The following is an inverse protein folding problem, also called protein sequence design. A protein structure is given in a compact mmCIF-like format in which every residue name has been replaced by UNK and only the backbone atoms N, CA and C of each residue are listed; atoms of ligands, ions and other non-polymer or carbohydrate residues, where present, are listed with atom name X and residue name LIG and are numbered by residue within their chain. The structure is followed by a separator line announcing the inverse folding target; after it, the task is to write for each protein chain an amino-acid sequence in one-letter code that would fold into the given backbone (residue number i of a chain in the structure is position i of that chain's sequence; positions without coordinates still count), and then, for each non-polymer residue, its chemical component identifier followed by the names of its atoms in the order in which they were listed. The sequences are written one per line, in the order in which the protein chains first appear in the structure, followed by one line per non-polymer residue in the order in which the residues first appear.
data_IF_070252630064
#
_entry.id   IF_070252630064
#
_cell.length_a   1.000
_cell.length_b   1.000
_cell.length_c   1.000
_cell.angle_alpha   90.00
_cell.angle_beta   90.00
_cell.angle_gamma   90.00
#
_symmetry.space_group_name_H-M   'P 1'
#
loop_
_entity.id
_entity.type
_entity.pdbx_description
1 polymer ?
#
# COMPACT_ATOMS: atom_id res chain seq x y z
N UNK A 1 28.51 -56.38 29.85
CA UNK A 1 28.92 -54.82 30.80
C UNK A 1 27.49 -53.95 30.02
N UNK A 2 26.53 -53.90 30.22
CA UNK A 2 25.76 -52.26 29.92
C UNK A 2 26.35 -51.74 30.87
N UNK A 3 26.59 -50.40 30.79
CA UNK A 3 27.01 -49.01 30.87
C UNK A 3 25.24 -48.38 30.62
N UNK A 4 24.20 -48.51 31.66
CA UNK A 4 23.16 -47.87 31.91
C UNK A 4 24.24 -46.23 32.39
N UNK A 5 24.20 -45.32 31.51
CA UNK A 5 24.33 -43.99 31.51
C UNK A 5 22.74 -42.96 31.87
N UNK A 6 23.50 -43.02 33.67
CA UNK A 6 22.36 -42.12 34.31
C UNK A 6 22.36 -40.72 33.83
N UNK A 7 20.98 -40.58 32.92
CA UNK A 7 20.50 -39.07 32.82
C UNK A 7 20.39 -38.49 34.57
N UNK A 8 20.85 -37.05 33.82
CA UNK A 8 20.97 -36.21 35.24
C UNK A 8 19.48 -36.13 35.45
N UNK A 9 19.38 -36.21 36.85
CA UNK A 9 18.05 -36.02 37.45
C UNK A 9 16.84 -35.33 36.73
N UNK A 10 17.54 -33.89 36.60
CA UNK A 10 16.66 -32.68 36.55
C UNK A 10 16.29 -32.74 35.02
N UNK A 11 16.94 -33.29 34.15
CA UNK A 11 16.72 -33.36 32.50
C UNK A 11 15.35 -34.73 32.39
N UNK A 12 15.36 -35.41 33.29
CA UNK A 12 14.36 -36.40 33.68
C UNK A 12 13.03 -36.11 34.13
N UNK A 13 13.07 -35.02 35.02
CA UNK A 13 12.03 -34.23 36.10
C UNK A 13 11.58 -33.46 34.92
N UNK A 14 11.89 -32.46 33.85
CA UNK A 14 11.64 -31.55 32.66
C UNK A 14 10.88 -32.10 31.86
N UNK A 15 11.71 -33.34 31.23
CA UNK A 15 10.62 -34.58 29.97
C UNK A 15 9.34 -34.82 30.89
N UNK A 16 9.24 -35.31 32.16
CA UNK A 16 8.23 -35.97 32.83
C UNK A 16 7.06 -34.83 33.03
N UNK A 17 7.30 -34.14 33.93
CA UNK A 17 6.76 -33.32 34.87
C UNK A 17 6.10 -31.96 33.59
N UNK A 18 7.27 -30.92 33.71
CA UNK A 18 7.13 -29.80 33.02
C UNK A 18 6.82 -29.68 31.60
N UNK A 19 7.84 -30.59 30.46
CA UNK A 19 7.10 -30.06 29.76
C UNK A 19 5.59 -30.51 28.88
N UNK A 20 4.88 -31.91 29.09
CA UNK A 20 4.01 -31.60 29.28
C UNK A 20 2.39 -30.63 29.24
N UNK A 21 3.15 -30.38 30.33
CA UNK A 21 2.30 -29.08 30.88
C UNK A 21 2.45 -27.61 30.06
N UNK A 22 3.76 -27.66 29.54
CA UNK A 22 3.93 -26.30 28.92
C UNK A 22 3.25 -26.36 27.50
N UNK A 23 3.45 -27.94 26.92
CA UNK A 23 2.63 -28.14 25.33
C UNK A 23 0.98 -28.12 25.46
N UNK A 24 0.80 -28.56 26.81
CA UNK A 24 -0.84 -28.25 27.06
C UNK A 24 -1.45 -26.98 27.12
N UNK A 25 -0.74 -26.33 27.94
CA UNK A 25 -0.62 -24.64 27.97
C UNK A 25 -0.85 -23.92 26.50
N UNK A 26 0.10 -24.21 25.65
CA UNK A 26 0.32 -23.87 24.32
C UNK A 26 -0.59 -24.23 23.46
N UNK A 27 -1.38 -25.42 23.56
CA UNK A 27 -2.38 -25.65 22.42
C UNK A 27 -3.65 -25.36 23.31
N UNK A 28 -3.66 -24.92 24.63
CA UNK A 28 -4.83 -24.41 25.11
C UNK A 28 -5.14 -22.79 24.69
N UNK A 29 -3.66 -22.11 24.95
CA UNK A 29 -3.46 -20.83 24.03
C UNK A 29 -3.83 -21.02 22.51
N UNK A 30 -3.35 -21.54 21.73
CA UNK A 30 -3.84 -21.77 20.54
C UNK A 30 -5.98 -21.97 20.01
N UNK A 31 -6.09 -22.73 21.01
CA UNK A 31 -7.11 -23.24 21.06
C UNK A 31 -8.66 -21.67 21.51
N UNK A 32 -8.11 -20.65 22.09
CA UNK A 32 -9.06 -19.54 22.34
C UNK A 32 -8.40 -18.20 21.46
N UNK A 33 -7.25 -18.89 20.33
CA UNK A 33 -7.62 -17.70 18.92
C UNK A 33 -8.86 -17.26 18.78
N UNK A 34 -9.48 -18.07 18.27
CA UNK A 34 -10.71 -18.10 17.76
C UNK A 34 -11.90 -17.47 17.99
N UNK A 35 -12.01 -18.08 19.51
CA UNK A 35 -12.62 -16.95 20.42
C UNK A 35 -12.32 -15.79 20.35
N UNK A 36 -11.30 -15.21 20.53
CA UNK A 36 -11.08 -14.21 20.58
C UNK A 36 -11.12 -13.26 19.53
N UNK A 37 -10.74 -13.70 17.95
CA UNK A 37 -11.36 -13.17 16.83
C UNK A 37 -12.98 -12.86 17.03
N UNK A 38 -13.60 -14.00 17.03
CA UNK A 38 -15.03 -13.79 17.45
C UNK A 38 -15.92 -12.65 18.52
N UNK A 39 -15.01 -12.43 19.43
CA UNK A 39 -15.28 -11.17 20.32
C UNK A 39 -14.90 -10.02 19.97
N UNK A 40 -13.89 -9.93 18.70
CA UNK A 40 -13.15 -8.61 18.27
C UNK A 40 -12.07 -7.71 19.18
N UNK A 41 -11.64 -9.05 19.98
CA UNK A 41 -10.45 -8.39 20.56
C UNK A 41 -8.75 -8.78 19.58
N UNK A 42 -8.76 -9.49 18.75
CA UNK A 42 -8.15 -9.43 17.74
C UNK A 42 -8.02 -9.60 16.00
N UNK A 43 -7.58 -9.24 15.28
CA UNK A 43 -7.73 -9.47 13.63
C UNK A 43 -7.41 -11.37 13.44
N UNK A 44 -8.29 -11.35 12.28
CA UNK A 44 -7.74 -12.33 12.05
C UNK A 44 -6.21 -12.84 11.83
N UNK A 45 -5.90 -11.97 10.86
CA UNK A 45 -4.10 -11.99 10.70
C UNK A 45 -3.29 -12.09 12.33
N UNK A 46 -3.79 -11.21 12.94
CA UNK A 46 -2.93 -11.38 13.87
C UNK A 46 -3.33 -12.95 14.61
N UNK A 47 -4.38 -13.48 14.96
CA UNK A 47 -4.61 -14.29 15.00
C UNK A 47 -3.81 -15.76 14.45
N UNK A 48 -3.55 -15.71 13.12
CA UNK A 48 -2.57 -16.45 12.43
C UNK A 48 -1.35 -16.00 12.53
N UNK A 49 -0.80 -15.11 12.71
CA UNK A 49 0.48 -14.61 13.51
C UNK A 49 0.86 -15.30 14.79
N UNK A 50 -0.12 -15.46 15.93
CA UNK A 50 -0.02 -16.02 17.00
C UNK A 50 0.05 -17.29 17.31
N UNK A 51 -0.70 -18.04 16.61
CA UNK A 51 -0.95 -19.44 16.42
C UNK A 51 0.48 -20.02 15.51
N UNK A 52 0.95 -19.50 14.26
CA UNK A 52 1.76 -19.92 13.80
C UNK A 52 3.39 -19.61 15.05
N UNK A 53 3.48 -18.81 15.55
CA UNK A 53 4.39 -18.60 16.63
C UNK A 53 4.36 -19.77 17.88
N UNK A 54 3.16 -19.89 18.23
CA UNK A 54 2.70 -20.75 19.32
C UNK A 54 3.13 -22.57 18.37
N UNK A 55 3.02 -22.67 17.64
CA UNK A 55 3.17 -23.72 16.81
C UNK A 55 4.88 -24.06 16.52
N UNK A 56 5.89 -23.24 16.30
CA UNK A 56 7.14 -23.34 15.89
C UNK A 56 7.67 -23.61 17.65
N UNK A 57 7.12 -22.63 18.81
CA UNK A 57 7.38 -23.06 19.85
C UNK A 57 7.18 -24.67 20.57
N UNK A 58 6.24 -25.14 20.46
CA UNK A 58 5.60 -26.08 20.60
C UNK A 58 6.53 -27.03 19.99
N UNK A 59 7.14 -26.89 18.54
CA UNK A 59 7.38 -27.79 17.79
C UNK A 59 9.24 -27.67 18.48
N UNK A 60 10.01 -26.79 18.71
CA UNK A 60 11.00 -26.62 19.65
C UNK A 60 10.89 -27.06 20.47
N UNK A 61 10.07 -26.96 21.58
CA UNK A 61 9.99 -28.06 22.85
C UNK A 61 9.96 -29.41 22.58
N UNK A 62 9.19 -30.05 21.32
CA UNK A 62 9.17 -31.55 21.11
C UNK A 62 10.73 -32.16 19.84
N UNK A 63 11.66 -31.17 19.94
CA UNK A 63 12.80 -31.60 19.05
C UNK A 63 13.65 -32.99 19.53
N UNK A 64 13.55 -32.45 21.08
CA UNK A 64 14.60 -33.29 21.73
C UNK A 64 13.68 -35.10 21.96
N UNK A 65 12.65 -34.95 21.77
CA UNK A 65 11.79 -36.07 21.44
C UNK A 65 11.89 -36.65 20.02
N UNK A 66 12.02 -36.10 19.36
CA UNK A 66 12.09 -36.38 17.94
C UNK A 66 12.98 -37.60 17.80
N UNK A 67 13.87 -37.98 18.39
CA UNK A 67 14.93 -39.07 17.91
C UNK A 67 13.83 -40.75 18.28
N UNK A 68 13.38 -40.29 19.71
CA UNK A 68 12.96 -41.24 20.68
C UNK A 68 11.11 -41.48 20.25
N UNK A 69 10.59 -40.84 19.38
CA UNK A 69 9.46 -41.07 18.94
C UNK A 69 9.85 -41.41 17.55
N UNK A 70 11.01 -41.10 16.73
CA UNK A 70 11.11 -41.87 15.38
C UNK A 70 11.62 -42.83 15.78
N UNK A 71 12.21 -43.35 16.69
CA UNK A 71 13.04 -44.83 17.22
C UNK A 71 11.68 -45.70 17.55
N UNK A 72 10.40 -45.26 17.95
CA UNK A 72 9.54 -46.51 18.25
C UNK A 72 8.54 -46.49 17.25
N UNK A 73 8.13 -46.00 16.68
CA UNK A 73 7.07 -46.30 16.06
C UNK A 73 7.11 -45.38 14.26
N UNK A 74 8.39 -46.01 13.31
CA UNK A 74 8.34 -46.01 12.00
C UNK A 74 7.30 -45.18 11.20
N UNK A 75 6.43 -46.15 11.49
CA UNK A 75 4.65 -45.87 10.97
C UNK A 75 4.16 -44.27 11.05
N UNK A 76 4.39 -43.99 12.46
CA UNK A 76 3.73 -42.85 13.08
C UNK A 76 4.13 -41.26 13.06
N UNK A 77 5.63 -41.33 13.04
CA UNK A 77 6.38 -39.95 12.03
C UNK A 77 6.18 -40.14 10.46
N UNK A 78 6.25 -40.87 9.99
CA UNK A 78 5.31 -41.10 8.96
C UNK A 78 3.93 -40.36 8.85
N UNK A 79 3.61 -41.13 9.26
CA UNK A 79 1.98 -40.43 9.54
C UNK A 79 2.06 -38.99 9.73
N UNK A 80 2.63 -38.29 11.34
CA UNK A 80 2.84 -37.12 11.37
C UNK A 80 3.41 -35.68 10.77
N UNK A 81 4.63 -36.32 9.64
CA UNK A 81 4.75 -35.72 8.59
C UNK A 81 3.96 -35.58 7.23
N UNK A 82 3.56 -36.42 7.57
CA UNK A 82 2.43 -36.69 5.99
C UNK A 82 1.22 -35.53 7.29
N UNK A 83 0.78 -35.31 8.04
CA UNK A 83 0.09 -34.65 8.91
C UNK A 83 0.61 -33.64 8.62
N UNK A 84 1.93 -32.89 8.83
CA UNK A 84 2.13 -32.26 8.67
C UNK A 84 2.73 -31.17 7.58
N UNK A 85 2.65 -32.40 6.50
CA UNK A 85 3.22 -31.54 5.02
C UNK A 85 0.74 -31.24 4.39
N UNK A 86 0.58 -32.46 4.96
CA UNK A 86 -1.12 -32.05 4.74
C UNK A 86 -1.42 -31.02 5.28
N UNK A 87 -1.00 -30.49 6.27
CA UNK A 87 -1.65 -29.05 6.69
C UNK A 87 -0.75 -27.70 6.33
N UNK A 88 0.27 -28.05 5.89
CA UNK A 88 0.92 -27.28 4.98
C UNK A 88 0.54 -26.82 3.52
N UNK A 89 0.04 -27.95 2.85
CA UNK A 89 -0.12 -28.02 1.88
C UNK A 89 -1.69 -27.33 1.91
N UNK A 90 -2.72 -27.85 3.13
CA UNK A 90 -3.88 -27.39 3.42
C UNK A 90 -3.97 -25.60 3.49
N UNK A 91 -3.07 -25.42 3.95
CA UNK A 91 -2.49 -23.62 4.49
C UNK A 91 -2.28 -23.07 2.94
N UNK A 92 -1.87 -23.55 1.94
CA UNK A 92 -1.21 -23.04 0.69
C UNK A 92 -2.24 -23.31 -0.13
N UNK A 93 -3.20 -24.22 0.12
CA UNK A 93 -4.46 -24.60 -0.74
C UNK A 93 -5.81 -23.20 -0.24
N UNK A 94 -5.72 -23.13 1.24
CA UNK A 94 -6.12 -22.62 1.88
C UNK A 94 -6.25 -20.65 1.33
N UNK A 95 -4.87 -20.36 1.61
CA UNK A 95 -4.43 -18.89 1.04
C UNK A 95 -4.19 -19.07 -0.68
N UNK A 96 -4.39 -20.52 -1.22
CA UNK A 96 -4.87 -20.30 -2.34
C UNK A 96 -6.30 -20.31 -2.85
N UNK A 97 -6.98 -18.55 -3.16
CA UNK A 97 -8.35 -18.64 -3.65
C UNK A 97 -8.90 -19.53 -4.85
N UNK A 98 -10.03 -19.90 -4.27
CA UNK A 98 -10.57 -21.61 -4.83
C UNK A 98 -10.99 -20.78 -6.22
N UNK A 99 -10.37 -22.07 -6.81
CA UNK A 99 -10.98 -21.24 -8.36
C UNK A 99 -12.15 -21.65 -8.46
N UNK A 100 -13.27 -20.50 -8.54
CA UNK A 100 -14.60 -20.51 -9.08
C UNK A 100 -14.54 -21.59 -10.00
N UNK A 101 -14.98 -22.45 -9.84
CA UNK A 101 -15.69 -23.33 -11.10
C UNK A 101 -16.75 -22.63 -11.16
N UNK A 102 -17.16 -21.80 -12.00
CA UNK A 102 -18.93 -21.28 -12.10
C UNK A 102 -18.85 -21.66 -13.52
N UNK A 103 -20.62 -22.19 -14.03
CA UNK A 103 -21.16 -23.16 -15.06
C UNK A 103 -20.81 -22.93 -16.45
N UNK A 104 -20.66 -23.40 -17.27
CA UNK A 104 -21.24 -22.93 -18.51
C UNK A 104 -22.69 -22.17 -18.64
N UNK A 105 -22.90 -21.09 -18.64
CA UNK A 105 -24.07 -19.84 -19.21
C UNK A 105 -24.12 -20.23 -20.61
N UNK A 106 -25.08 -20.74 -21.04
CA UNK A 106 -26.11 -20.74 -22.22
C UNK A 106 -26.18 -19.63 -23.17
N UNK A 107 -25.52 -19.76 -24.69
CA UNK A 107 -25.93 -19.19 -25.73
C UNK A 107 -27.22 -18.92 -25.71
N UNK A 108 -27.47 -17.73 -25.64
CA UNK A 108 -28.95 -16.75 -26.21
C UNK A 108 -28.97 -15.94 -27.29
N UNK A 109 -28.85 -16.13 -28.51
CA UNK A 109 -29.80 -15.28 -29.38
C UNK A 109 -29.12 -13.77 -29.52
N UNK A 110 -28.26 -14.10 -30.51
CA UNK A 110 -28.40 -12.73 -31.98
C UNK A 110 -29.66 -12.23 -32.24
N UNK A 111 -29.87 -10.61 -32.10
CA UNK A 111 -30.53 -10.17 -32.67
C UNK A 111 -29.67 -8.66 -33.27
N UNK A 112 -29.93 -9.24 -34.80
CA UNK A 112 -28.83 -7.65 -35.08
C UNK A 112 -29.83 -6.29 -35.63
N UNK A 113 -29.70 -5.56 -34.86
CA UNK A 113 -30.85 -4.47 -35.16
C UNK A 113 -29.19 -2.58 -35.83
N UNK A 114 -29.81 -3.37 -37.17
CA UNK A 114 -29.72 -2.39 -38.47
C UNK A 114 -30.14 -0.88 -37.98
N UNK A 115 -29.63 -0.08 -37.96
CA UNK A 115 -30.15 1.22 -38.31
C UNK A 115 -28.98 2.36 -38.43
N UNK A 116 -28.65 2.42 -40.02
CA UNK A 116 -28.39 3.81 -40.51
C UNK A 116 -28.46 5.15 -40.19
N UNK A 117 -28.08 5.77 -39.74
CA UNK A 117 -28.37 7.08 -40.06
C UNK A 117 -27.04 7.82 -40.29
N UNK A 118 -27.27 9.38 -40.92
CA UNK A 118 -26.21 9.42 -42.12
C UNK A 118 -25.01 10.78 -41.29
N UNK A 119 -23.79 10.56 -42.56
CA UNK A 119 -22.59 11.55 -41.65
C UNK A 119 -23.45 12.72 -42.98
N UNK A 120 -22.79 13.89 -42.13
CA UNK A 120 -22.71 15.39 -43.01
C UNK A 120 -21.78 15.28 -43.67
N UNK A 121 -21.47 15.66 -44.69
CA UNK A 121 -19.96 16.28 -45.43
C UNK A 121 -19.43 17.34 -45.15
N UNK A 122 -18.27 17.64 -44.77
CA UNK A 122 -17.22 18.44 -44.89
C UNK A 122 -16.53 19.05 -45.94
N UNK A 123 -16.68 20.11 -45.87
CA UNK A 123 -16.31 21.25 -47.44
C UNK A 123 -15.15 21.69 -46.71
N UNK A 124 -13.59 21.81 -47.01
CA UNK A 124 -12.63 22.58 -46.86
C UNK A 124 -12.33 24.07 -47.07
N UNK A 125 -12.00 24.76 -46.16
CA UNK A 125 -11.73 25.78 -46.68
C UNK A 125 -10.96 26.70 -45.79
N UNK A 126 -9.65 26.90 -46.41
CA UNK A 126 -8.29 27.50 -45.60
C UNK A 126 -8.31 28.81 -44.89
N UNK A 127 -7.82 29.19 -43.65
CA UNK A 127 -7.22 30.29 -43.23
C UNK A 127 -6.55 30.33 -41.94
N UNK A 128 -5.57 30.85 -41.87
CA UNK A 128 -4.39 30.61 -40.34
C UNK A 128 -4.69 31.28 -39.33
N UNK A 129 -4.08 30.68 -38.44
CA UNK A 129 -4.18 30.49 -37.23
C UNK A 129 -4.30 31.98 -36.19
N UNK A 130 -5.07 32.09 -35.08
CA UNK A 130 -4.05 32.73 -33.76
C UNK A 130 -3.92 31.69 -32.71
N UNK A 131 -2.65 31.80 -32.05
CA UNK A 131 -2.33 31.47 -30.56
C UNK A 131 -3.34 30.64 -30.01
N UNK A 132 -2.74 29.69 -29.43
CA UNK A 132 -3.26 28.48 -28.29
C UNK A 132 -4.14 28.99 -27.21
N UNK A 133 -5.36 29.37 -26.79
CA UNK A 133 -6.49 29.55 -26.05
C UNK A 133 -5.99 28.44 -24.76
N UNK A 134 -6.23 29.18 -23.65
CA UNK A 134 -5.76 28.38 -22.47
C UNK A 134 -7.03 26.94 -22.25
N UNK A 135 -6.96 25.79 -21.81
CA UNK A 135 -7.72 25.40 -21.75
C UNK A 135 -8.82 26.05 -20.57
N UNK A 136 -10.29 26.21 -20.77
CA UNK A 136 -11.58 26.75 -20.51
C UNK A 136 -11.81 25.87 -19.22
N UNK A 137 -11.70 25.83 -17.92
CA UNK A 137 -12.36 25.34 -16.88
C UNK A 137 -13.64 24.68 -17.00
N UNK A 138 -13.48 23.16 -17.74
CA UNK A 138 -14.87 22.83 -18.10
C UNK A 138 -15.51 22.39 -16.57
N UNK A 139 -16.82 22.72 -15.99
CA UNK A 139 -17.43 22.44 -15.22
C UNK A 139 -17.74 20.73 -14.45
N UNK A 140 -17.36 21.50 -12.97
CA UNK A 140 -17.09 19.83 -11.98
C UNK A 140 -18.55 19.40 -11.98
N UNK A 141 -19.19 18.45 -12.20
CA UNK A 141 -20.89 17.81 -11.14
C UNK A 141 -20.74 18.13 -10.50
N UNK A 142 -22.40 18.33 -9.79
CA UNK A 142 -22.88 18.83 -8.63
C UNK A 142 -21.91 18.53 -7.18
N UNK A 143 -21.30 16.93 -7.75
CA UNK A 143 -20.41 16.37 -6.51
C UNK A 143 -19.17 17.22 -6.33
N UNK A 144 -18.44 17.60 -7.16
CA UNK A 144 -17.22 18.02 -7.42
C UNK A 144 -15.97 17.19 -8.17
N UNK A 145 -16.40 16.09 -8.47
CA UNK A 145 -15.73 14.88 -9.30
C UNK A 145 -16.60 15.40 -10.98
N UNK A 146 -15.41 15.23 -11.91
CA UNK A 146 -15.29 15.95 -13.40
C UNK A 146 -15.93 14.35 -14.21
N UNK A 147 -16.58 15.20 -15.52
CA UNK A 147 -17.06 14.02 -16.15
C UNK A 147 -16.61 13.49 -17.21
N UNK A 148 -16.62 12.41 -17.07
CA UNK A 148 -16.07 11.23 -18.51
C UNK A 148 -16.57 12.00 -20.00
N UNK A 149 -17.69 12.19 -20.16
CA UNK A 149 -17.81 13.00 -21.28
C UNK A 149 -17.86 14.53 -21.29
N UNK A 150 -17.08 15.25 -21.82
CA UNK A 150 -16.96 16.71 -21.70
C UNK A 150 -15.63 17.00 -22.70
N UNK A 151 -15.77 18.63 -23.46
CA UNK A 151 -14.72 19.24 -23.90
C UNK A 151 -13.20 19.28 -23.55
N UNK A 152 -11.85 19.38 -24.13
CA UNK A 152 -10.51 18.65 -23.69
C UNK A 152 -10.65 19.38 -22.33
N UNK A 153 -10.16 19.48 -21.30
CA UNK A 153 -9.44 20.17 -20.49
C UNK A 153 -8.01 20.25 -20.36
N UNK A 154 -7.17 19.72 -21.17
CA UNK A 154 -5.92 20.11 -21.62
C UNK A 154 -5.91 19.38 -22.85
N UNK A 155 -4.61 20.70 -24.01
CA UNK A 155 -4.28 21.15 -24.73
C UNK A 155 -3.49 19.61 -25.47
N UNK A 156 -3.82 19.64 -26.71
CA UNK A 156 -3.06 18.60 -27.17
C UNK A 156 -1.84 17.96 -26.98
N UNK A 157 -0.80 19.53 -27.19
CA UNK A 157 0.56 20.07 -26.49
C UNK A 157 1.03 19.31 -25.43
N UNK A 158 0.11 19.30 -24.29
CA UNK A 158 0.03 18.95 -23.19
C UNK A 158 -0.08 17.26 -22.78
N UNK A 159 -1.00 17.00 -23.68
CA UNK A 159 -1.12 15.52 -23.67
C UNK A 159 0.28 14.71 -24.35
N UNK A 160 0.50 15.22 -25.28
CA UNK A 160 1.72 14.57 -25.82
C UNK A 160 3.21 14.83 -24.91
N UNK A 161 3.39 16.00 -24.61
CA UNK A 161 4.66 15.90 -23.14
C UNK A 161 4.00 15.39 -22.31
N UNK A 162 3.55 15.12 -21.53
CA UNK A 162 3.17 14.02 -20.74
C UNK A 162 3.15 12.64 -21.20
N UNK A 163 2.92 11.95 -22.40
CA UNK A 163 3.52 10.71 -22.46
C UNK A 163 4.82 10.84 -22.78
N UNK A 164 5.87 11.59 -23.30
CA UNK A 164 7.35 11.87 -23.77
C UNK A 164 7.78 11.78 -22.04
N UNK A 165 7.30 12.72 -21.54
CA UNK A 165 7.87 13.33 -20.88
C UNK A 165 8.12 12.28 -18.84
N UNK A 166 6.72 11.46 -18.78
CA UNK A 166 6.26 10.44 -18.17
C UNK A 166 5.34 11.36 -17.16
N UNK A 167 5.13 10.07 -16.01
CA UNK A 167 5.45 10.61 -14.51
C UNK A 167 5.86 9.94 -13.39
N UNK A 168 6.56 11.20 -12.53
CA UNK A 168 7.19 10.66 -11.34
C UNK A 168 8.03 9.39 -11.14
N UNK A 169 8.44 8.85 -12.41
CA UNK A 169 9.70 8.13 -12.02
C UNK A 169 9.69 7.15 -13.91
N UNK A 170 8.20 7.10 -14.31
CA UNK A 170 8.14 5.97 -15.75
C UNK A 170 8.58 6.29 -16.40
N UNK A 171 9.22 7.45 -16.98
CA UNK A 171 10.17 7.45 -18.25
C UNK A 171 9.14 7.47 -19.29
N UNK A 172 9.53 7.92 -20.42
CA UNK A 172 8.54 8.37 -22.24
C UNK A 172 8.30 6.85 -22.01
N UNK A 173 6.89 7.06 -22.31
CA UNK A 173 5.64 5.99 -22.27
C UNK A 173 5.68 5.56 -23.84
N UNK A 174 5.36 4.33 -23.95
CA UNK A 174 5.84 3.50 -25.68
C UNK A 174 4.67 4.12 -26.37
N UNK A 175 3.61 4.90 -25.76
CA UNK A 175 2.72 5.08 -26.70
C UNK A 175 2.96 7.15 -26.90
N UNK A 176 3.79 7.46 -26.65
CA UNK A 176 4.06 8.67 -26.92
C UNK A 176 4.38 9.26 -28.47
N UNK A 177 4.78 8.21 -29.22
CA UNK A 177 5.25 8.62 -30.67
C UNK A 177 3.41 8.36 -31.69
N UNK A 178 2.48 8.37 -30.58
CA UNK A 178 1.66 8.06 -31.37
C UNK A 178 0.23 8.99 -30.57
N UNK A 179 0.81 10.20 -30.08
CA UNK A 179 0.30 10.71 -28.96
C UNK A 179 -0.85 12.17 -29.19
N UNK A 180 -0.41 12.49 -30.66
CA UNK A 180 -1.60 13.31 -31.83
C UNK A 180 -2.78 12.23 -31.68
N UNK A 181 -2.34 11.09 -32.40
CA UNK A 181 -3.89 10.41 -33.08
C UNK A 181 -4.47 10.00 -31.83
N UNK A 182 -3.74 9.52 -30.70
CA UNK A 182 -4.39 9.01 -29.46
C UNK A 182 -5.33 9.91 -28.45
N UNK A 183 -4.68 11.17 -28.67
CA UNK A 183 -5.59 12.92 -28.17
C UNK A 183 -6.81 12.71 -29.95
N UNK A 184 -6.53 12.74 -30.54
CA UNK A 184 -7.66 12.62 -31.63
C UNK A 184 -8.79 11.53 -31.37
N UNK A 185 -8.56 10.39 -31.09
CA UNK A 185 -9.26 9.25 -31.11
C UNK A 185 -9.84 10.15 -29.49
N UNK A 186 -9.35 9.85 -28.53
CA UNK A 186 -10.30 10.71 -27.79
C UNK A 186 -11.00 11.36 -27.79
N UNK A 187 -10.79 12.76 -28.24
CA UNK A 187 -11.55 13.54 -28.59
C UNK A 187 -12.83 13.22 -29.68
N UNK A 188 -12.53 12.29 -30.56
CA UNK A 188 -13.62 11.91 -31.70
C UNK A 188 -14.52 11.09 -30.91
N UNK A 189 -14.18 10.33 -29.70
CA UNK A 189 -15.84 9.65 -29.37
C UNK A 189 -16.02 10.52 -28.20
N UNK A 190 -15.26 12.06 -28.04
CA UNK A 190 -16.11 13.03 -26.87
C UNK A 190 -15.83 13.32 -25.63
N UNK A 191 -14.40 12.33 -25.21
CA UNK A 191 -14.15 11.86 -24.08
C UNK A 191 -13.03 12.85 -23.64
N UNK A 192 -12.71 12.94 -22.02
CA UNK A 192 -11.57 14.00 -21.91
C UNK A 192 -10.32 13.32 -21.96
N UNK A 193 -9.60 13.68 -22.88
CA UNK A 193 -8.32 13.57 -23.04
C UNK A 193 -7.48 13.73 -21.21
N UNK A 194 -7.77 14.54 -21.01
CA UNK A 194 -7.16 14.44 -19.38
C UNK A 194 -7.42 13.42 -18.54
N UNK A 195 -8.92 12.75 -18.23
CA UNK A 195 -9.33 11.64 -17.43
C UNK A 195 -8.81 10.72 -18.13
N UNK A 196 -8.72 10.39 -19.30
CA UNK A 196 -8.39 9.29 -20.29
C UNK A 196 -7.15 8.83 -19.84
N UNK A 197 -6.21 9.85 -20.29
CA UNK A 197 -4.88 10.22 -19.85
C UNK A 197 -4.39 9.97 -17.75
N UNK A 198 -5.25 9.98 -17.21
CA UNK A 198 -4.89 9.74 -16.09
C UNK A 198 -5.49 8.64 -15.81
N UNK A 199 -6.69 7.77 -16.22
CA UNK A 199 -6.33 6.17 -16.22
C UNK A 199 -5.77 5.71 -16.42
N UNK A 200 -4.89 5.38 -17.68
CA UNK A 200 -3.56 5.50 -18.08
C UNK A 200 -2.21 5.10 -17.25
N UNK A 201 -2.31 6.39 -16.75
CA UNK A 201 -1.40 6.64 -15.29
C UNK A 201 -1.55 5.95 -14.40
N UNK A 202 -2.39 5.58 -14.06
CA UNK A 202 -2.72 4.59 -12.63
C UNK A 202 -2.80 3.42 -12.83
N UNK A 203 -3.20 2.75 -14.19
CA UNK A 203 -3.11 1.58 -14.87
C UNK A 203 -1.85 1.15 -14.79
N UNK A 204 -1.12 1.80 -15.51
CA UNK A 204 0.65 1.31 -15.60
C UNK A 204 1.39 2.08 -16.13
N UNK A 205 1.50 3.40 -15.69
CA UNK A 205 2.22 4.76 -15.46
C UNK A 205 2.51 5.37 -17.15
N UNK A 206 1.80 5.08 -17.64
CA UNK A 206 1.99 5.10 -19.20
C UNK A 206 2.72 4.27 -19.82
N UNK A 207 2.15 2.38 -19.08
CA UNK A 207 2.95 1.89 -20.01
C UNK A 207 4.49 1.37 -19.33
N UNK A 208 4.61 1.75 -18.95
CA UNK A 208 5.81 2.24 -18.43
C UNK A 208 6.69 1.04 -17.52
N UNK A 209 5.67 0.31 -16.59
CA UNK A 209 5.50 -0.57 -16.08
C UNK A 209 4.73 -1.50 -15.85
N UNK A 210 5.23 -3.00 -15.11
CA UNK A 210 3.96 -3.89 -15.09
C UNK A 210 3.88 -4.66 -16.42
N UNK A 211 2.49 -5.47 -16.40
CA UNK A 211 2.46 -6.17 -17.52
C UNK A 211 2.70 -5.29 -18.84
N UNK A 212 2.26 -4.39 -19.02
CA UNK A 212 1.87 -3.42 -20.25
C UNK A 212 3.14 -3.22 -21.29
N UNK A 213 4.29 -3.26 -20.21
CA UNK A 213 5.16 -2.98 -21.04
C UNK A 213 5.87 -4.78 -21.65
N UNK A 214 6.19 -5.50 -20.01
CA UNK A 214 6.41 -6.87 -20.15
C UNK A 214 5.72 -7.52 -21.39
N UNK A 215 4.54 -7.01 -21.51
CA UNK A 215 4.29 -8.27 -22.77
C UNK A 215 3.28 -7.46 -23.97
N UNK A 216 3.96 -6.07 -24.20
CA UNK A 216 3.92 -5.26 -25.30
C UNK A 216 2.22 -4.94 -25.57
N UNK A 217 1.15 -4.62 -24.47
CA UNK A 217 -0.47 -4.83 -24.72
C UNK A 217 -0.81 -4.11 -25.28
N UNK A 218 -0.88 -2.91 -25.12
CA UNK A 218 -0.92 -2.01 -26.10
C UNK A 218 -2.54 -1.59 -25.18
N UNK A 219 -2.42 -1.74 -23.89
CA UNK A 219 -3.99 -1.72 -23.28
C UNK A 219 -3.87 -0.45 -22.40
N UNK A 220 -4.80 0.39 -22.93
CA UNK A 220 -5.08 1.82 -22.38
C UNK A 220 -5.25 1.74 -20.93
N UNK A 221 -6.19 0.74 -20.96
CA UNK A 221 -6.52 0.98 -19.09
C UNK A 221 -6.55 -0.72 -18.72
N UNK A 222 -5.82 -1.35 -18.98
CA UNK A 222 -5.67 -2.45 -18.16
C UNK A 222 -6.94 -3.41 -18.95
N UNK A 223 -7.84 -3.24 -19.54
CA UNK A 223 -8.98 -4.08 -20.21
C UNK A 223 -8.87 -5.21 -20.07
N UNK A 224 -9.48 -6.08 -19.27
CA UNK A 224 -9.97 -7.75 -19.09
C UNK A 224 -10.09 -8.47 -20.25
N UNK A 225 -11.37 -7.53 -21.21
CA UNK A 225 -11.57 -7.83 -22.66
C UNK A 225 -11.95 -6.72 -23.32
N UNK A 226 -11.89 -6.94 -24.70
CA UNK A 226 -12.21 -6.47 -25.78
C UNK A 226 -13.46 -6.03 -26.36
N UNK A 227 -13.96 -4.23 -26.19
CA UNK A 227 -15.40 -4.43 -26.69
C UNK A 227 -14.99 -4.68 -28.34
N UNK A 228 -14.66 -4.67 -28.74
CA UNK A 228 -14.31 -5.26 -30.36
C UNK A 228 -13.33 -6.16 -30.43
N UNK A 229 -13.49 -7.75 -30.40
CA UNK A 229 -12.53 -8.87 -30.43
C UNK A 229 -11.58 -8.66 -31.76
N UNK A 230 -11.98 -8.35 -32.68
CA UNK A 230 -11.07 -7.84 -33.92
C UNK A 230 -9.67 -6.80 -33.71
N UNK A 231 -9.73 -6.27 -32.55
CA UNK A 231 -8.65 -5.49 -32.34
C UNK A 231 -7.78 -6.03 -31.34
N UNK A 232 -8.10 -7.56 -30.81
CA UNK A 232 -7.39 -8.37 -30.47
C UNK A 232 -6.44 -9.43 -30.89
N UNK A 233 -4.81 -9.22 -30.64
CA UNK A 233 -3.95 -10.12 -31.36
C UNK A 233 -3.48 -11.25 -30.17
N UNK A 234 -3.82 -11.01 -29.08
CA UNK A 234 -3.22 -11.82 -27.84
C UNK A 234 -4.27 -11.98 -25.95
N UNK A 235 -3.68 -12.87 -25.30
CA UNK A 235 -4.28 -12.37 -24.12
C UNK A 235 -3.21 -12.75 -23.47
N UNK A 236 -3.15 -12.05 -22.31
CA UNK A 236 -2.29 -12.27 -21.01
C UNK A 236 -3.06 -12.87 -19.83
N UNK A 237 -2.71 -13.57 -19.04
CA UNK A 237 -2.97 -14.63 -17.88
C UNK A 237 -2.14 -14.10 -16.59
N UNK A 238 -2.80 -13.69 -15.61
CA UNK A 238 -2.30 -13.65 -14.09
C UNK A 238 -3.17 -14.05 -13.25
N UNK A 239 -3.40 -13.85 -11.81
CA UNK A 239 -3.60 -14.25 -10.74
C UNK A 239 -5.26 -13.45 -10.64
N UNK A 240 -5.22 -12.26 -11.58
CA UNK A 240 -6.68 -11.13 -11.48
C UNK A 240 -7.45 -11.50 -12.41
N UNK A 241 -6.96 -12.52 -13.40
CA UNK A 241 -7.91 -12.71 -14.71
C UNK A 241 -7.03 -12.80 -16.03
N UNK A 242 -7.55 -12.82 -16.94
CA UNK A 242 -6.88 -12.15 -18.21
C UNK A 242 -6.93 -10.57 -18.69
N UNK A 243 -5.96 -10.30 -19.56
CA UNK A 243 -6.14 -8.65 -20.07
C UNK A 243 -5.64 -9.11 -21.38
N UNK A 244 -6.53 -8.23 -22.30
CA UNK A 244 -6.17 -7.92 -24.07
C UNK A 244 -5.26 -7.36 -24.26
N UNK A 245 -4.42 -8.45 -25.42
CA UNK A 245 -3.46 -7.85 -26.04
C UNK A 245 -4.25 -6.43 -27.76
N UNK A 246 -3.58 -5.31 -27.81
CA UNK A 246 -3.95 -4.76 -28.93
C UNK A 246 -2.92 -4.83 -30.31
N UNK A 247 -3.99 -4.87 -31.30
CA UNK A 247 -2.82 -4.68 -32.32
C UNK A 247 -2.30 -3.37 -32.49
N UNK A 248 -2.74 -2.25 -31.87
CA UNK A 248 -1.82 -1.07 -31.93
C UNK A 248 -2.27 -0.20 -30.56
N UNK A 249 -1.59 0.99 -30.76
CA UNK A 249 -1.83 1.59 -29.64
C UNK A 249 -3.39 2.16 -29.59
N UNK A 250 -3.57 2.59 -31.07
CA UNK A 250 -4.87 3.64 -31.50
C UNK A 250 -5.65 2.22 -31.46
N UNK A 251 -5.84 0.94 -31.83
CA UNK A 251 -7.00 -0.01 -31.28
C UNK A 251 -7.37 -0.43 -29.84
N UNK A 252 -6.13 -0.26 -28.92
CA UNK A 252 -6.21 -0.25 -28.01
C UNK A 252 -6.80 1.46 -26.85
N UNK A 253 -6.70 2.20 -27.73
CA UNK A 253 -7.20 3.37 -27.39
C UNK A 253 -8.95 3.67 -27.93
N UNK A 254 -9.32 3.48 -29.29
CA UNK A 254 -10.70 3.17 -29.51
C UNK A 254 -11.71 2.06 -28.72
N UNK A 255 -10.79 0.93 -28.63
CA UNK A 255 -11.47 -0.43 -27.56
C UNK A 255 -11.97 0.39 -26.23
N UNK A 256 -10.91 0.96 -25.64
CA UNK A 256 -10.70 2.05 -24.43
C UNK A 256 -11.83 3.01 -24.10
N UNK A 257 -12.38 3.68 -25.15
CA UNK A 257 -13.33 5.01 -24.97
C UNK A 257 -14.50 4.19 -25.00
N UNK A 258 -14.59 3.13 -26.26
CA UNK A 258 -15.87 2.20 -26.51
C UNK A 258 -16.10 1.56 -24.65
N UNK A 259 -15.02 1.08 -24.32
CA UNK A 259 -15.89 0.56 -22.99
C UNK A 259 -16.52 1.42 -21.88
N UNK A 260 -15.59 2.51 -22.09
CA UNK A 260 -15.90 3.89 -21.17
C UNK A 260 -17.28 3.92 -21.39
N UNK A 261 -17.82 4.52 -22.67
CA UNK A 261 -19.25 5.32 -22.96
C UNK A 261 -20.07 3.95 -23.02
N UNK A 262 -19.80 2.56 -23.04
CA UNK A 262 -20.88 1.16 -23.34
C UNK A 262 -20.69 1.02 -22.14
N UNK A 263 -19.96 0.72 -21.33
CA UNK A 263 -20.00 -0.34 -20.21
C UNK A 263 -20.40 0.42 -18.85
N UNK A 264 -20.23 2.13 -18.90
CA UNK A 264 -20.51 2.73 -18.04
C UNK A 264 -21.34 3.92 -18.32
N UNK A 265 -20.85 5.11 -19.12
CA UNK A 265 -21.88 6.18 -19.48
C UNK A 265 -23.30 6.12 -19.85
N UNK A 266 -23.42 4.61 -21.09
CA UNK A 266 -24.74 4.36 -21.10
C UNK A 266 -25.75 4.02 -20.44
N UNK A 267 -25.12 3.80 -18.76
CA UNK A 267 -25.45 3.07 -17.43
C UNK A 267 -25.74 3.93 -16.22
N UNK A 268 -25.14 5.34 -16.85
CA UNK A 268 -25.95 6.62 -16.39
C UNK A 268 -24.62 6.70 -15.03
N UNK A 269 -23.61 5.81 -15.43
CA UNK A 269 -21.99 6.21 -14.83
C UNK A 269 -21.65 7.89 -15.20
N UNK A 270 -21.50 8.95 -15.51
CA UNK A 270 -21.04 9.57 -15.92
C UNK A 270 -20.00 10.44 -15.58
N UNK A 271 -19.64 10.38 -14.16
CA UNK A 271 -18.40 11.09 -13.78
C UNK A 271 -17.20 9.86 -13.52
N UNK A 272 -16.48 10.26 -12.99
CA UNK A 272 -14.91 9.46 -12.65
C UNK A 272 -15.33 8.79 -11.30
N UNK A 273 -15.88 9.40 -10.03
CA UNK A 273 -16.82 8.84 -8.75
C UNK A 273 -17.66 7.63 -9.21
N UNK A 274 -18.49 7.96 -9.64
CA UNK A 274 -19.54 6.74 -10.84
C UNK A 274 -18.82 5.68 -11.35
N UNK A 275 -17.75 5.88 -12.12
CA UNK A 275 -16.66 4.80 -12.70
C UNK A 275 -16.23 3.81 -12.55
N UNK A 276 -15.53 4.32 -11.39
CA UNK A 276 -13.98 4.11 -10.50
C UNK A 276 -15.14 2.70 -10.12
N UNK A 277 -15.71 3.17 -9.05
CA UNK A 277 -15.89 1.57 -8.31
C UNK A 277 -16.29 0.51 -8.96
N UNK A 278 -16.81 0.03 -10.12
CA UNK A 278 -17.31 -0.87 -11.11
C UNK A 278 -16.07 -1.01 -11.99
N UNK A 279 -15.30 -0.10 -12.38
CA UNK A 279 -13.99 -0.37 -12.82
C UNK A 279 -12.99 -0.46 -12.71
N UNK A 280 -12.65 -0.87 -11.49
CA UNK A 280 -11.71 -1.29 -10.76
C UNK A 280 -12.13 -1.49 -8.79
N UNK A 281 -12.87 -2.18 -8.92
CA UNK A 281 -14.08 -2.73 -7.34
C UNK A 281 -12.63 -3.05 -6.53
N UNK A 282 -12.75 -2.73 -4.88
CA UNK A 282 -12.11 -3.39 -4.15
C UNK A 282 -12.22 -4.86 -4.21
N UNK A 283 -13.38 -5.52 -4.49
CA UNK A 283 -13.15 -7.23 -5.01
C UNK A 283 -12.31 -7.59 -6.14
N UNK A 284 -11.38 -6.96 -6.75
CA UNK A 284 -10.33 -7.06 -7.70
C UNK A 284 -9.08 -6.67 -6.56
N UNK A 285 -9.01 -5.83 -5.41
CA UNK A 285 -7.72 -6.01 -4.22
C UNK A 285 -7.52 -4.12 -4.72
N UNK A 286 -8.17 -3.61 -5.47
CA UNK A 286 -8.16 -1.76 -5.58
C UNK A 286 -8.99 -1.11 -4.25
N UNK A 287 -8.21 0.23 -4.38
CA UNK A 287 -9.17 0.95 -3.37
C UNK A 287 -9.84 2.03 -4.49
N UNK A 288 -10.81 2.32 -4.18
CA UNK A 288 -11.69 3.11 -5.18
C UNK A 288 -11.34 4.78 -4.82
N UNK A 289 -11.23 5.01 -3.53
CA UNK A 289 -10.95 6.21 -2.89
C UNK A 289 -9.43 6.50 -3.55
N UNK A 290 -8.87 6.10 -3.04
CA UNK A 290 -7.46 6.17 -3.73
C UNK A 290 -7.10 6.35 -5.22
N UNK A 291 -7.78 5.61 -6.06
CA UNK A 291 -8.18 5.87 -7.31
C UNK A 291 -8.95 7.45 -7.89
N UNK A 292 -9.59 7.14 -7.47
CA UNK A 292 -10.67 8.53 -7.81
C UNK A 292 -9.66 9.68 -7.31
N UNK A 293 -9.20 10.30 -6.30
CA UNK A 293 -8.39 10.83 -5.87
C UNK A 293 -7.30 11.23 -6.79
N UNK A 294 -6.56 10.27 -7.38
CA UNK A 294 -5.49 10.04 -8.01
C UNK A 294 -5.70 10.39 -9.35
N UNK A 295 -6.97 10.34 -10.01
CA UNK A 295 -7.46 11.14 -10.73
C UNK A 295 -7.73 12.53 -10.93
N UNK A 296 -8.76 13.17 -10.12
CA UNK A 296 -8.59 14.48 -9.40
C UNK A 296 -7.72 14.96 -9.39
N UNK A 297 -6.54 14.93 -8.97
CA UNK A 297 -5.32 15.60 -8.20
C UNK A 297 -4.71 15.20 -9.86
N UNK A 298 -4.50 14.70 -10.49
CA UNK A 298 -3.26 14.67 -12.15
C UNK A 298 -4.39 15.81 -13.01
N UNK A 299 -5.41 15.25 -12.72
CA UNK A 299 -6.65 16.28 -13.98
C UNK A 299 -6.27 17.39 -13.10
N UNK A 300 -6.67 18.04 -12.27
CA UNK A 300 -5.99 19.29 -11.45
C UNK A 300 -4.76 19.79 -11.94
N UNK A 301 -3.89 19.29 -11.46
CA UNK A 301 -2.64 19.46 -11.83
C UNK A 301 -2.15 19.81 -13.57
N UNK A 302 -2.81 19.23 -14.08
CA UNK A 302 -2.30 19.16 -15.64
C UNK A 302 -3.14 20.43 -16.34
N UNK A 303 -4.55 20.99 -15.60
CA UNK A 303 -4.75 22.09 -15.39
C UNK A 303 -4.31 23.43 -15.15
N UNK A 304 -2.84 23.21 -14.42
CA UNK A 304 -2.32 23.98 -13.62
C UNK A 304 -3.08 24.65 -12.54
N UNK A 305 -3.34 23.76 -11.78
CA UNK A 305 -4.52 24.18 -10.47
C UNK A 305 -3.82 23.21 -9.51
N UNK A 306 -3.31 24.05 -8.15
CA UNK A 306 -3.30 23.21 -7.33
C UNK A 306 -4.01 22.22 -6.79
N UNK A 307 -3.70 20.68 -7.12
CA UNK A 307 -4.72 20.30 -6.42
C UNK A 307 -4.91 20.28 -5.07
N UNK A 308 -5.89 20.42 -4.60
CA UNK A 308 -6.44 19.91 -3.15
C UNK A 308 -6.24 18.93 -2.67
N UNK A 309 -4.89 19.12 -1.61
CA UNK A 309 -4.34 17.96 -1.39
C UNK A 309 -5.68 17.42 -0.21
N UNK A 310 -6.48 16.46 -0.75
CA UNK A 310 -7.21 15.37 0.15
C UNK A 310 -6.39 14.92 0.90
N UNK A 311 -5.46 15.10 1.41
CA UNK A 311 -5.48 14.38 2.92
C UNK A 311 -6.49 13.21 3.53
N UNK A 312 -5.92 12.10 3.27
CA UNK A 312 -7.12 11.23 4.19
C UNK A 312 -7.12 11.76 5.45
N UNK A 313 -8.53 11.75 6.05
CA UNK A 313 -8.77 11.88 7.83
C UNK A 313 -7.51 11.25 8.82
N UNK A 314 -6.81 10.00 8.51
CA UNK A 314 -5.95 9.66 9.25
C UNK A 314 -4.76 10.02 9.23
N UNK A 315 -4.14 11.00 8.33
CA UNK A 315 -2.76 11.19 8.40
C UNK A 315 -2.37 12.42 9.02
N UNK A 316 -1.76 11.91 10.00
CA UNK A 316 -1.39 13.24 10.97
C UNK A 316 -0.81 14.29 10.32
N UNK A 317 -0.94 15.55 11.25
CA UNK A 317 -0.17 17.10 10.10
C UNK A 317 0.44 17.55 10.95
N UNK A 318 1.57 18.14 10.92
CA UNK A 318 2.80 18.53 11.41
C UNK A 318 3.06 19.77 10.91
N UNK A 319 3.89 21.02 11.25
CA UNK A 319 3.91 22.17 11.25
C UNK A 319 4.71 22.47 10.16
N UNK A 320 5.73 21.52 10.38
CA UNK A 320 6.85 21.04 9.17
C UNK A 320 7.66 19.66 9.21
N UNK A 321 8.16 19.42 8.60
CA UNK A 321 8.77 17.91 8.41
C UNK A 321 9.63 17.63 9.44
N UNK A 322 10.42 18.83 9.86
CA UNK A 322 11.46 17.96 10.75
C UNK A 322 10.67 18.15 12.50
N UNK A 323 9.73 18.91 12.92
CA UNK A 323 8.87 18.89 13.79
C UNK A 323 7.92 17.38 13.65
N UNK A 324 7.22 16.90 12.66
CA UNK A 324 6.80 15.59 12.31
C UNK A 324 7.64 14.39 12.50
N UNK A 325 8.49 14.10 11.69
CA UNK A 325 9.66 13.36 12.23
C UNK A 325 9.94 13.11 13.41
N UNK A 326 10.20 14.38 14.03
CA UNK A 326 10.82 14.21 16.00
C UNK A 326 9.30 13.85 16.36
N UNK A 327 8.34 14.02 15.94
CA UNK A 327 6.86 13.82 16.69
C UNK A 327 6.87 12.41 16.78
N UNK A 328 7.15 11.91 15.41
CA UNK A 328 6.85 10.36 15.04
C UNK A 328 7.80 9.45 15.71
N UNK A 329 9.05 9.95 16.04
CA UNK A 329 10.07 9.51 16.74
C UNK A 329 9.70 9.15 18.07
N UNK A 330 9.33 9.97 18.70
CA UNK A 330 8.94 9.77 20.17
C UNK A 330 7.68 9.04 20.31
N UNK A 331 6.32 9.04 19.14
CA UNK A 331 5.32 8.17 19.58
C UNK A 331 5.79 6.79 18.91
N UNK A 332 7.08 6.68 18.69
CA UNK A 332 7.31 5.25 18.25
C UNK A 332 7.79 4.77 19.24
N UNK A 333 8.05 4.72 20.85
CA UNK A 333 8.37 4.64 21.89
C UNK A 333 7.40 5.24 22.65
N UNK A 334 5.71 5.42 22.21
CA UNK A 334 5.10 5.77 23.36
C UNK A 334 4.67 6.97 24.04
N UNK A 335 6.01 7.91 23.63
CA UNK A 335 6.42 8.79 24.36
C UNK A 335 5.99 10.37 23.57
N UNK A 336 5.18 11.64 24.29
CA UNK A 336 5.23 12.32 23.53
C UNK A 336 6.24 13.62 23.81
N UNK A 337 6.10 14.11 22.50
CA UNK A 337 6.93 15.23 22.38
C UNK A 337 6.57 16.53 22.60
N UNK A 338 7.80 17.15 23.69
CA UNK A 338 6.90 18.54 24.15
C UNK A 338 7.78 19.57 23.42
N UNK A 339 7.79 20.20 22.67
CA UNK A 339 8.66 21.30 21.75
C UNK A 339 9.20 22.37 22.96
N UNK A 340 8.43 22.62 24.23
CA UNK A 340 8.51 23.78 25.05
C UNK A 340 9.68 23.32 26.31
N UNK A 341 9.77 22.06 26.24
CA UNK A 341 10.68 20.98 27.09
C UNK A 341 12.12 21.32 26.87
N UNK A 342 12.91 21.33 28.35
CA UNK A 342 14.58 21.45 27.46
C UNK A 342 15.25 20.77 27.08
N UNK A 343 15.32 19.43 27.21
CA UNK A 343 15.18 18.01 27.02
C UNK A 343 15.57 18.47 25.34
N UNK A 344 13.70 18.15 25.43
CA UNK A 344 13.75 17.80 24.00
C UNK A 344 13.88 18.95 22.76
N UNK A 345 14.23 20.62 23.00
CA UNK A 345 14.93 21.27 22.45
C UNK A 345 16.09 20.99 22.31
N UNK A 346 16.85 20.35 23.60
CA UNK A 346 18.40 19.87 23.42
C UNK A 346 18.68 18.77 22.54
N UNK A 347 17.70 17.99 22.63
CA UNK A 347 17.79 16.87 21.42
C UNK A 347 17.40 17.41 19.84
N UNK A 348 16.72 18.80 19.53
CA UNK A 348 16.71 18.78 18.46
C UNK A 348 17.66 19.61 17.92
N UNK A 349 17.88 20.64 18.94
CA UNK A 349 19.40 21.37 18.55
C UNK A 349 20.70 20.46 18.20
N UNK A 350 21.28 19.40 19.43
CA UNK A 350 21.82 18.20 18.79
C UNK A 350 22.08 17.34 17.73
N UNK A 351 20.55 16.84 17.25
CA UNK A 351 20.15 16.39 15.89
C UNK A 351 20.70 17.67 14.46
N UNK A 352 20.17 18.53 14.82
CA UNK A 352 20.94 20.05 13.81
C UNK A 352 22.03 20.10 13.94
N UNK A 353 22.76 19.79 14.88
CA UNK A 353 24.80 20.03 14.81
C UNK A 353 25.02 18.87 14.27
N UNK A 354 24.12 17.68 13.82
CA UNK A 354 24.99 16.56 13.45
C UNK A 354 25.32 15.48 14.62
N UNK A 355 25.00 15.79 15.49
CA UNK A 355 25.32 15.08 17.17
C UNK A 355 23.84 14.15 17.36
N UNK A 356 23.07 13.63 16.54
CA UNK A 356 21.60 13.38 17.08
C UNK A 356 21.89 12.47 18.74
N UNK A 357 20.41 12.28 19.32
CA UNK A 357 20.81 11.39 20.61
C UNK A 357 19.99 10.31 20.25
N UNK A 358 19.55 10.05 19.07
CA UNK A 358 18.24 9.04 18.77
C UNK A 358 17.20 9.25 19.61
N UNK A 359 16.36 7.80 19.30
CA UNK A 359 14.68 7.52 20.15
C UNK A 359 14.99 7.64 21.70
N UNK A 360 13.87 8.39 22.24
CA UNK A 360 13.73 8.49 23.81
C UNK A 360 13.15 7.02 23.74
N UNK A 361 14.58 6.50 25.23
CA UNK A 361 13.67 5.25 25.54
C UNK A 361 12.67 4.91 27.07
N UNK A 362 12.87 6.38 27.28
CA UNK A 362 11.58 6.40 28.61
C UNK A 362 11.45 7.87 28.78
N UNK A 363 10.51 8.15 29.43
CA UNK A 363 10.34 9.76 30.73
C UNK A 363 11.22 10.21 30.66
N UNK A 364 10.93 11.13 31.28
CA UNK A 364 11.61 12.24 32.27
C UNK A 364 11.68 11.72 33.35
N UNK A 365 12.79 11.68 34.05
CA UNK A 365 11.73 11.09 35.45
C UNK A 365 13.27 12.08 36.47
N UNK A 366 12.63 11.97 38.01
CA UNK A 366 14.20 12.47 38.71
C UNK A 366 14.77 11.61 39.36
N UNK A 367 15.84 11.62 39.91
CA UNK A 367 16.46 11.18 40.90
C UNK A 367 17.77 12.43 41.67
N UNK A 368 18.05 11.24 42.80
CA UNK A 368 18.76 11.87 43.63
C UNK A 368 19.95 11.36 44.10
N UNK A 369 20.96 11.95 44.09
CA UNK A 369 22.48 11.93 44.44
C UNK A 369 23.00 12.52 45.28
N UNK A 370 23.53 12.04 45.94
CA UNK A 370 24.72 12.86 47.17
C UNK A 370 23.93 14.43 47.24
N UNK A 371 22.85 14.48 48.00
CA UNK A 371 21.90 15.42 48.89
C UNK A 371 21.33 16.34 47.68
N UNK A 372 21.78 15.78 46.10
CA UNK A 372 20.88 16.85 45.00
C UNK A 372 19.90 15.82 44.18
N UNK A 373 19.00 16.77 43.73
CA UNK A 373 17.94 16.08 42.78
C UNK A 373 18.50 16.39 41.71
N UNK A 374 18.06 15.86 40.47
CA UNK A 374 18.26 15.74 39.12
C UNK A 374 17.00 15.23 38.19
N UNK A 375 16.96 16.52 37.36
CA UNK A 375 15.85 15.38 36.20
C UNK A 375 16.91 14.52 35.18
N UNK A 376 16.32 13.64 34.56
CA UNK A 376 17.14 12.90 33.77
C UNK A 376 15.85 12.62 32.16
N UNK A 377 16.47 12.33 31.30
CA UNK A 377 15.33 11.30 30.16
C UNK A 377 16.81 10.47 29.37
N UNK A 378 16.61 9.27 29.20
CA UNK A 378 17.31 8.18 29.03
C UNK A 378 16.96 8.16 27.14
N UNK A 379 17.87 8.31 26.18
CA UNK A 379 17.82 8.79 24.85
C UNK A 379 18.53 7.21 24.19
N UNK A 380 18.80 6.31 22.88
CA UNK A 380 19.13 5.84 22.42
C UNK A 380 20.37 5.83 22.31
N UNK A 381 21.75 7.01 22.25
CA UNK A 381 22.66 7.36 22.24
C UNK A 381 23.17 7.87 23.49
N UNK A 382 22.57 8.66 24.41
CA UNK A 382 22.82 9.36 25.54
C UNK A 382 21.46 9.32 26.34
N UNK A 383 21.83 10.13 27.89
CA UNK A 383 21.21 10.31 29.06
C UNK A 383 21.70 11.85 29.72
N UNK A 384 20.34 12.43 29.13
CA UNK A 384 20.14 14.26 28.90
C UNK A 384 19.63 14.18 30.91
N UNK A 385 20.81 15.22 31.28
CA UNK A 385 20.59 15.60 32.97
C UNK A 385 20.69 17.46 33.01
N UNK A 386 19.31 17.62 34.13
CA UNK A 386 19.58 18.94 34.51
C UNK A 386 19.44 18.68 36.30
N UNK A 387 20.92 19.57 36.65
CA UNK A 387 20.29 19.98 38.23
C UNK A 387 19.47 20.80 38.95
N UNK A 388 18.34 19.92 39.93
CA UNK A 388 17.31 20.78 40.21
C UNK A 388 17.66 21.54 41.28
N UNK A 389 17.39 22.84 41.76
CA UNK A 389 17.75 23.50 42.47
C UNK A 389 16.94 23.16 43.55
N UNK A 390 17.28 23.77 45.15
CA UNK A 390 16.25 23.27 45.92
C UNK A 390 15.31 23.74 46.35
N UNK A 391 14.64 24.90 45.64
CA UNK A 391 13.85 25.56 45.16
C UNK A 391 13.08 25.15 43.70
N UNK A 392 12.35 24.73 43.35
CA UNK A 392 12.71 23.86 41.72
C UNK A 392 11.68 24.93 41.37
N UNK A 393 11.58 26.18 41.34
CA UNK A 393 10.92 27.38 40.53
C UNK A 393 12.41 28.26 40.33
N UNK A 394 13.14 27.95 40.79
CA UNK A 394 14.72 28.30 40.53
C UNK A 394 15.71 27.37 40.16
N UNK A 395 15.09 26.47 39.56
CA UNK A 395 15.82 25.89 38.74
C UNK A 395 15.99 26.46 36.90
N UNK A 396 17.90 25.94 36.76
CA UNK A 396 17.66 26.03 35.45
C UNK A 396 17.61 25.21 34.13
N UNK A 397 16.40 25.21 33.85
CA UNK A 397 16.08 24.07 33.51
C UNK A 397 17.11 24.59 31.71
N UNK A 398 17.63 25.24 31.42
CA UNK A 398 18.56 25.41 30.24
C UNK A 398 19.57 24.63 30.42
N UNK A 399 20.20 24.64 31.54
CA UNK A 399 21.25 23.70 31.97
C UNK A 399 21.10 22.26 31.59
N UNK A 400 21.14 21.78 30.33
CA UNK A 400 20.82 20.29 29.91
C UNK A 400 22.20 19.83 29.34
N UNK A 401 22.90 18.75 30.39
CA UNK A 401 24.13 18.15 30.42
C UNK A 401 23.54 16.89 29.49
N UNK A 402 25.31 15.73 29.30
CA UNK A 402 24.98 14.83 28.49
C UNK A 402 26.05 13.53 29.51
N UNK A 403 25.43 12.83 30.17
CA UNK A 403 26.40 11.41 30.52
C UNK A 403 27.99 11.57 30.28
N UNK A 404 27.67 11.29 28.82
CA UNK A 404 28.72 11.20 28.21
C UNK A 404 29.90 11.92 28.58
N UNK A 405 29.29 13.41 28.27
CA UNK A 405 30.28 14.87 29.06
C UNK A 405 30.61 14.63 30.17
N UNK A 406 30.03 14.25 31.40
CA UNK A 406 30.06 14.00 32.62
C UNK A 406 31.68 12.94 32.49
N UNK A 407 31.47 11.61 31.98
CA UNK A 407 31.98 10.50 32.33
C UNK A 407 34.03 11.11 31.75
N UNK A 408 33.65 12.03 30.97
CA UNK A 408 34.77 12.84 30.30
C UNK A 408 35.29 13.37 31.20
N UNK A 409 35.04 14.46 32.26
CA UNK A 409 35.15 15.58 33.13
C UNK A 409 36.11 15.02 34.08
N UNK A 410 35.20 13.56 34.46
CA UNK A 410 35.70 12.77 35.97
C UNK A 410 35.40 13.52 37.43
N UNK A 411 34.27 14.44 36.65
CA UNK A 411 33.24 15.45 38.00
C UNK A 411 32.65 13.93 38.54
N UNK A 412 32.52 13.32 39.93
CA UNK A 412 31.86 12.33 40.89
C UNK A 412 31.03 13.00 41.69
#
# INVERSE_FOLDING_TARGET
MHASKNQPAAAAWWQQTVEPIVLGMLVLAACTLPLAVLANLLTMQAALRVAIGLLWLAGLLALPRLPRLLHREQHRVGLLALIGTTAVVLLLIAQAKPATVTPAYADTSSTPLDREHPVPATTAADTAAPVAAAPVAAPLAQNGSPTMVSPPRISRELFARLLWDGIGGGGTSPAAPHADELYDIIVGYGLDPAIALAFFAQESQFCTTGMCISYDMKNWGGQRAAVNPNRVTGVVYNSTGPFVIFASWQEGMRDWCELILYRYVNRGLVTVADVIPVYAPASDGNDEQVYIDNVHRRVAAWQGRDPEFWIGQDLRRYPDLATGLMMETFQATELEYHPTWAFHQFVMQEARAGRPLGSPIGESTKIYVNGRRYAIQTFALDTLYTPIASIEERTNWSDVRRMSNLLQTGEE
#
